data_IF_878949246284
#
_entry.id   IF_878949246284
#
_cell.length_a   1.000
_cell.length_b   1.000
_cell.length_c   1.000
_cell.angle_alpha   90.00
_cell.angle_beta   90.00
_cell.angle_gamma   90.00
#
_symmetry.space_group_name_H-M   'P 1'
#
loop_
_entity.id
_entity.type
_entity.pdbx_description
1 polymer ?
#
# COMPACT_ATOMS: atom_id res chain seq x y z
N UNK A 1 23.20 -1.29 27.22
CA UNK A 1 22.50 0.03 26.72
C UNK A 1 23.26 0.84 25.53
N UNK A 2 23.09 0.00 24.40
CA UNK A 2 24.24 0.49 22.77
C UNK A 2 23.05 0.09 22.09
N UNK A 3 22.17 -0.02 21.87
CA UNK A 3 21.00 -0.32 20.73
C UNK A 3 20.00 0.58 19.90
N UNK A 4 20.71 2.12 20.53
CA UNK A 4 20.20 3.43 19.50
C UNK A 4 20.89 3.97 18.23
N UNK A 5 22.38 3.29 18.04
CA UNK A 5 22.86 3.97 16.93
C UNK A 5 23.09 3.40 15.52
N UNK A 6 21.69 3.07 15.83
CA UNK A 6 21.45 2.49 14.00
C UNK A 6 21.74 3.14 13.07
N UNK A 7 22.10 3.10 11.53
CA UNK A 7 22.42 4.09 10.64
C UNK A 7 20.96 4.96 9.97
N UNK A 8 19.79 3.95 10.45
CA UNK A 8 18.48 3.73 10.05
C UNK A 8 17.49 4.93 11.28
N UNK A 9 18.08 4.98 12.65
CA UNK A 9 17.62 5.53 13.55
C UNK A 9 17.75 7.26 13.73
N UNK A 10 19.74 7.37 12.60
CA UNK A 10 19.29 8.47 12.62
C UNK A 10 18.97 9.56 11.44
N UNK A 11 18.36 8.35 10.14
CA UNK A 11 18.23 8.97 9.85
C UNK A 11 16.77 9.14 9.62
N UNK A 12 15.55 8.98 10.37
CA UNK A 12 14.19 9.18 11.16
C UNK A 12 14.47 9.98 11.65
N UNK A 13 15.71 10.27 12.83
CA UNK A 13 15.72 11.68 13.46
C UNK A 13 15.87 12.82 12.60
N UNK A 14 17.12 12.83 11.73
CA UNK A 14 17.23 13.60 10.27
C UNK A 14 15.54 14.26 9.79
N UNK A 15 15.09 13.09 9.52
CA UNK A 15 13.88 13.17 8.52
C UNK A 15 12.57 14.05 9.57
N UNK A 16 12.29 13.90 10.90
CA UNK A 16 11.24 14.19 11.70
C UNK A 16 11.98 15.74 12.13
N UNK A 17 13.24 16.04 12.24
CA UNK A 17 13.78 17.67 12.24
C UNK A 17 13.35 18.18 10.94
N UNK A 18 14.16 17.45 9.42
CA UNK A 18 13.34 18.19 8.56
C UNK A 18 11.99 18.68 8.28
N UNK A 19 10.94 17.94 8.65
CA UNK A 19 9.56 17.80 8.54
C UNK A 19 9.25 19.48 9.42
N UNK A 20 9.49 18.91 10.81
CA UNK A 20 9.76 20.14 11.85
C UNK A 20 10.22 21.74 11.61
N UNK A 21 11.29 21.78 10.97
CA UNK A 21 12.12 22.56 10.61
C UNK A 21 11.19 23.24 9.34
N UNK A 22 11.12 22.45 8.49
CA UNK A 22 10.41 23.12 7.11
C UNK A 22 9.14 23.73 7.90
N UNK A 23 7.96 23.40 8.33
CA UNK A 23 7.24 23.94 8.90
C UNK A 23 7.48 25.09 9.73
N UNK A 24 8.26 25.11 11.29
CA UNK A 24 8.51 26.00 11.51
C UNK A 24 8.77 27.32 11.03
N UNK A 25 9.42 26.91 9.81
CA UNK A 25 10.01 27.82 8.80
C UNK A 25 9.02 28.56 8.10
N UNK A 26 8.03 27.52 7.47
CA UNK A 26 7.03 28.27 6.57
C UNK A 26 6.10 28.50 6.29
N UNK A 27 5.53 28.21 8.49
CA UNK A 27 4.76 29.28 9.18
C UNK A 27 5.23 30.89 9.74
N UNK A 28 6.61 30.60 10.10
CA UNK A 28 6.85 32.28 10.56
C UNK A 28 7.33 32.98 9.08
N UNK A 29 7.46 32.37 8.05
CA UNK A 29 7.75 32.91 7.27
C UNK A 29 6.30 33.49 6.78
N UNK A 30 5.51 33.14 6.73
CA UNK A 30 4.07 32.90 6.15
C UNK A 30 3.42 34.44 7.36
N UNK A 31 3.72 34.55 8.40
CA UNK A 31 2.92 35.32 9.55
C UNK A 31 3.95 36.83 9.21
N UNK A 32 5.19 36.71 8.89
CA UNK A 32 5.83 37.54 8.17
C UNK A 32 5.29 38.58 7.42
N UNK A 33 4.58 37.84 5.97
CA UNK A 33 4.09 38.22 5.00
C UNK A 33 2.57 39.06 5.33
N UNK A 34 1.91 37.93 5.94
CA UNK A 34 0.47 37.79 6.56
C UNK A 34 0.35 38.05 7.76
N UNK A 35 -0.21 39.77 8.37
CA UNK A 35 -0.21 40.02 9.51
C UNK A 35 -1.68 39.20 9.96
N UNK A 36 -2.96 38.88 9.38
CA UNK A 36 -3.73 38.15 9.93
C UNK A 36 -3.35 36.71 9.72
N UNK A 37 -3.60 36.12 10.92
CA UNK A 37 -4.19 34.63 11.05
C UNK A 37 -4.99 33.79 10.53
N UNK A 38 -4.80 33.31 9.24
CA UNK A 38 -6.33 32.89 8.47
C UNK A 38 -6.10 31.52 8.63
N UNK A 39 -7.02 30.39 8.96
CA UNK A 39 -7.22 29.12 8.99
C UNK A 39 -6.39 28.25 7.76
N UNK A 40 -6.44 28.62 6.78
CA UNK A 40 -5.86 28.23 5.55
C UNK A 40 -4.32 28.25 5.74
N UNK A 41 -3.77 28.97 6.22
CA UNK A 41 -2.23 29.36 6.38
C UNK A 41 -1.77 28.29 7.25
N UNK A 42 -2.37 27.58 7.69
CA UNK A 42 -1.72 26.17 8.58
C UNK A 42 -1.76 25.14 7.53
N UNK A 43 -2.85 24.89 6.84
CA UNK A 43 -2.71 23.79 5.39
C UNK A 43 -1.76 24.09 4.77
N UNK A 44 -1.46 25.71 4.27
CA UNK A 44 -0.49 25.47 2.83
C UNK A 44 0.58 25.42 3.75
N UNK A 45 1.28 25.73 4.57
CA UNK A 45 2.23 25.40 5.83
C UNK A 45 3.11 23.94 5.79
N UNK A 46 1.77 23.54 6.29
CA UNK A 46 1.78 21.91 6.41
C UNK A 46 2.05 21.22 5.05
N UNK A 47 1.39 21.99 3.87
CA UNK A 47 1.52 21.21 2.18
C UNK A 47 2.71 21.10 1.79
N UNK A 48 3.42 22.78 1.97
CA UNK A 48 4.76 22.55 1.98
C UNK A 48 6.10 22.00 2.49
N UNK A 49 5.57 22.40 3.76
CA UNK A 49 6.35 21.37 4.80
C UNK A 49 6.56 19.87 4.31
N UNK A 50 5.53 19.35 3.70
CA UNK A 50 5.22 17.68 3.44
C UNK A 50 6.03 17.52 2.42
N UNK A 51 5.97 18.50 1.10
CA UNK A 51 6.65 18.45 -0.04
C UNK A 51 7.98 18.58 0.09
N UNK A 52 8.44 19.76 0.35
CA UNK A 52 9.90 19.63 1.25
C UNK A 52 10.94 18.57 1.67
N UNK A 53 9.78 17.86 2.77
CA UNK A 53 10.07 16.83 3.42
C UNK A 53 10.20 15.63 2.21
N UNK A 54 9.41 15.69 1.49
CA UNK A 54 9.36 14.78 0.44
C UNK A 54 10.31 14.44 -0.53
N UNK A 55 10.71 15.81 -0.98
CA UNK A 55 12.42 15.84 -1.70
C UNK A 55 13.46 15.64 -1.17
N UNK A 56 13.31 15.83 0.00
CA UNK A 56 14.73 15.35 0.61
C UNK A 56 15.14 14.10 1.07
N UNK A 57 13.96 13.41 1.24
CA UNK A 57 13.96 11.83 1.30
C UNK A 57 13.42 10.84 0.62
N UNK A 58 14.15 10.27 -0.32
CA UNK A 58 13.27 9.06 -1.21
C UNK A 58 12.94 8.07 -0.55
N UNK A 59 12.67 7.68 0.46
CA UNK A 59 12.01 6.78 1.38
C UNK A 59 10.85 6.26 1.07
N UNK A 60 10.17 5.97 -0.18
CA UNK A 60 9.15 5.11 -0.44
C UNK A 60 8.15 4.98 1.02
N UNK A 61 8.91 3.93 1.56
CA UNK A 61 7.60 3.26 2.98
C UNK A 61 7.41 4.08 3.87
N UNK A 62 8.34 5.45 4.32
CA UNK A 62 8.27 6.28 5.72
C UNK A 62 7.05 7.29 5.04
N UNK A 63 7.29 7.99 3.91
CA UNK A 63 6.21 8.72 3.45
C UNK A 63 4.78 8.41 3.37
N UNK A 64 4.76 7.07 2.41
CA UNK A 64 3.52 6.12 2.75
C UNK A 64 3.25 6.58 3.74
N UNK A 65 3.61 5.99 5.00
CA UNK A 65 3.10 5.88 5.90
C UNK A 65 2.44 7.01 6.92
N UNK A 66 3.59 8.04 6.62
CA UNK A 66 3.25 9.97 7.24
C UNK A 66 1.69 10.33 6.47
N UNK A 67 1.58 9.90 5.32
CA UNK A 67 0.25 9.87 4.42
C UNK A 67 -0.70 9.24 4.84
N UNK A 68 -0.44 8.13 5.11
CA UNK A 68 -1.98 7.07 5.77
C UNK A 68 -2.51 8.09 7.40
N UNK A 69 -1.31 8.53 8.14
CA UNK A 69 -1.51 8.64 9.53
C UNK A 69 -2.38 10.33 8.95
N UNK A 70 -1.83 10.49 8.06
CA UNK A 70 -2.40 11.97 8.06
C UNK A 70 -3.68 11.75 7.43
N UNK A 71 -4.12 11.11 6.57
CA UNK A 71 -5.59 10.50 6.11
C UNK A 71 -6.09 10.26 6.88
N UNK A 72 -5.86 8.88 8.58
CA UNK A 72 -6.15 8.71 10.12
C UNK A 72 -6.46 10.19 10.74
N UNK A 73 -5.68 11.18 11.22
CA UNK A 73 -5.87 12.43 11.32
C UNK A 73 -7.06 13.26 10.63
N UNK A 74 -7.18 13.50 9.78
CA UNK A 74 -8.32 13.91 8.85
C UNK A 74 -9.59 13.62 8.94
N UNK A 75 -9.52 12.09 8.78
CA UNK A 75 -10.62 11.53 9.05
C UNK A 75 -10.88 11.32 10.35
N UNK A 76 -10.32 11.66 11.44
CA UNK A 76 -10.40 11.74 12.87
C UNK A 76 -11.00 13.30 13.35
N UNK A 77 -10.25 14.27 12.78
CA UNK A 77 -10.92 15.57 13.08
C UNK A 77 -12.07 16.13 12.38
N UNK A 78 -12.65 15.02 11.29
CA UNK A 78 -13.59 15.37 10.75
C UNK A 78 -14.69 14.55 10.93
N UNK A 79 -14.58 13.23 11.91
CA UNK A 79 -15.21 12.87 12.63
C UNK A 79 -16.09 13.64 13.84
N UNK A 80 -15.09 14.53 14.63
CA UNK A 80 -15.21 15.60 16.00
C UNK A 80 -16.03 16.45 15.44
N UNK A 81 -15.70 16.98 13.94
CA UNK A 81 -16.98 17.95 13.38
C UNK A 81 -17.97 17.45 12.76
N UNK A 82 -18.70 16.32 13.05
CA UNK A 82 -19.62 15.83 13.00
C UNK A 82 -20.23 16.06 11.17
N UNK A 83 -18.75 16.21 10.51
CA UNK A 83 -19.42 15.94 8.92
C UNK A 83 -19.44 14.28 8.17
N UNK A 84 -18.46 13.61 8.95
CA UNK A 84 -18.48 11.88 8.37
C UNK A 84 -19.61 11.22 9.53
N UNK A 85 -19.94 10.46 9.11
CA UNK A 85 -20.91 9.14 9.87
C UNK A 85 -19.91 8.40 10.90
N UNK A 86 -19.73 8.10 11.88
CA UNK A 86 -18.41 7.51 12.52
C UNK A 86 -18.77 5.88 12.49
N UNK A 87 -18.22 5.13 11.05
CA UNK A 87 -18.65 4.40 10.77
C UNK A 87 -17.70 3.46 11.97
N UNK A 88 -18.47 2.65 12.41
CA UNK A 88 -17.74 2.23 14.20
C UNK A 88 -16.63 0.76 13.30
N UNK A 89 -16.74 0.54 12.30
CA UNK A 89 -15.85 -0.48 11.59
C UNK A 89 -15.35 0.06 10.10
N UNK A 90 -15.30 1.40 10.30
CA UNK A 90 -13.97 1.10 8.89
C UNK A 90 -12.77 0.86 9.11
N UNK A 91 -11.85 0.51 10.10
CA UNK A 91 -10.04 0.68 9.86
C UNK A 91 -10.90 -1.26 9.36
N UNK A 92 -12.00 -1.83 9.84
CA UNK A 92 -12.37 -3.70 9.29
C UNK A 92 -12.60 -3.59 7.76
N UNK A 93 -13.50 -2.72 7.29
CA UNK A 93 -13.78 -2.53 5.81
C UNK A 93 -12.34 -1.50 5.16
N UNK A 94 -11.46 -1.14 5.62
CA UNK A 94 -10.03 -0.71 4.62
C UNK A 94 -9.81 -1.49 4.42
N UNK A 95 -9.04 -2.05 6.01
CA UNK A 95 -8.48 -3.66 5.84
C UNK A 95 -9.21 -4.67 4.84
N UNK A 96 -10.14 -5.06 4.95
CA UNK A 96 -10.97 -5.99 3.91
C UNK A 96 -10.65 -5.41 2.36
N UNK A 97 -10.83 -3.99 1.63
CA UNK A 97 -10.33 -3.57 0.85
C UNK A 97 -9.52 -4.10 -0.22
N UNK A 98 -8.59 -3.28 1.07
CA UNK A 98 -6.62 -3.25 0.90
C UNK A 98 -6.61 -4.63 0.42
N UNK A 99 -6.61 -5.72 1.65
CA UNK A 99 -6.71 -6.80 1.34
C UNK A 99 -6.93 -7.57 0.13
N UNK A 100 -8.26 -7.66 -0.13
CA UNK A 100 -9.19 -7.86 -1.47
C UNK A 100 -8.26 -7.62 -3.23
N UNK A 101 -7.88 -6.10 -2.49
CA UNK A 101 -7.21 -5.41 -4.00
C UNK A 101 -5.57 -6.08 -4.17
N UNK A 102 -4.96 -6.74 -3.18
CA UNK A 102 -4.08 -7.34 -2.78
C UNK A 102 -3.65 -8.48 -3.51
N UNK A 103 -4.90 -9.31 -2.80
CA UNK A 103 -5.35 -10.88 -3.27
C UNK A 103 -5.69 -10.59 -4.78
N UNK A 104 -6.71 -9.57 -5.56
CA UNK A 104 -6.83 -9.25 -7.04
C UNK A 104 -5.39 -9.62 -7.72
N UNK A 105 -4.50 -8.80 -7.43
CA UNK A 105 -3.23 -8.58 -7.90
C UNK A 105 -2.37 -9.60 -7.83
N UNK A 106 -2.58 -10.68 -6.58
CA UNK A 106 -1.49 -11.56 -6.33
C UNK A 106 -1.99 -12.85 -7.44
N UNK A 107 -3.17 -13.10 -7.37
CA UNK A 107 -4.02 -14.23 -8.69
C UNK A 107 -3.73 -12.97 -10.16
N UNK A 108 -4.20 -12.32 -10.53
CA UNK A 108 -3.46 -11.84 -12.22
C UNK A 108 -2.43 -11.54 -12.46
N UNK A 109 -1.72 -10.50 -11.81
CA UNK A 109 -0.17 -10.22 -12.16
C UNK A 109 0.75 -9.98 -11.10
N UNK A 110 1.10 -11.30 -10.41
CA UNK A 110 1.93 -11.80 -8.82
C UNK A 110 2.90 -10.78 -9.24
N UNK A 111 3.82 -10.80 -10.56
CA UNK A 111 5.17 -9.89 -10.25
C UNK A 111 4.94 -8.59 -10.33
N UNK A 112 3.82 -7.79 -10.29
CA UNK A 112 3.75 -6.34 -9.72
C UNK A 112 3.86 -6.12 -8.60
N UNK A 113 3.31 -7.13 -7.79
CA UNK A 113 3.54 -7.32 -6.07
C UNK A 113 4.93 -7.16 -5.66
N UNK A 114 5.46 -6.59 -4.18
CA UNK A 114 6.28 -6.62 -3.38
C UNK A 114 6.73 -7.96 -3.47
N UNK A 115 7.69 -8.81 -3.21
CA UNK A 115 7.97 -9.78 -2.76
C UNK A 115 7.43 -10.71 -1.58
N UNK A 116 7.13 -9.57 -0.19
CA UNK A 116 7.36 -9.67 1.10
C UNK A 116 5.43 -9.29 1.26
N UNK A 117 4.94 -9.11 -0.04
CA UNK A 117 3.46 -9.28 0.28
C UNK A 117 3.01 -10.04 -0.07
N UNK A 118 3.59 -10.66 -1.20
CA UNK A 118 3.03 -12.31 -1.71
C UNK A 118 3.02 -13.00 -0.95
N UNK A 119 4.43 -13.11 -0.20
CA UNK A 119 5.13 -13.77 1.32
C UNK A 119 4.09 -13.85 2.09
N UNK A 120 3.43 -13.16 2.84
CA UNK A 120 2.74 -12.96 3.39
C UNK A 120 0.99 -13.18 3.21
N UNK A 121 0.33 -12.86 1.83
CA UNK A 121 -0.98 -13.89 1.30
C UNK A 121 -0.74 -15.05 1.39
N UNK A 122 0.59 -15.32 0.70
CA UNK A 122 0.91 -17.26 1.17
C UNK A 122 0.56 -17.93 2.14
N UNK A 123 0.86 -16.98 3.12
CA UNK A 123 1.16 -17.50 4.58
C UNK A 123 -0.39 -17.59 4.80
N UNK A 124 -1.54 -16.46 4.96
CA UNK A 124 -2.37 -16.32 5.52
C UNK A 124 -3.34 -16.77 4.77
N UNK A 125 -3.43 -17.30 3.46
CA UNK A 125 -3.79 -18.44 2.54
C UNK A 125 -3.64 -19.62 2.71
N UNK A 126 -2.94 -20.52 3.83
CA UNK A 126 -2.59 -21.70 3.81
C UNK A 126 -1.56 -21.77 2.63
N UNK A 127 -0.46 -21.63 2.06
CA UNK A 127 -0.42 -21.83 0.55
C UNK A 127 -0.94 -22.22 -0.45
N UNK A 128 -1.84 -21.50 -0.50
CA UNK A 128 -3.44 -21.51 -1.66
C UNK A 128 -2.79 -20.93 -2.58
N UNK A 129 -2.34 -19.41 -2.31
CA UNK A 129 -2.03 -18.26 -3.86
C UNK A 129 -0.84 -19.08 -4.75
N UNK A 130 -0.08 -20.10 -4.27
CA UNK A 130 0.88 -21.34 -5.27
C UNK A 130 0.56 -22.15 -5.99
N UNK A 131 -1.27 -22.42 -5.42
CA UNK A 131 -1.78 -23.61 -6.10
C UNK A 131 -3.17 -23.01 -6.89
N UNK A 132 -2.70 -21.78 -7.66
CA UNK A 132 -3.27 -21.01 -8.79
C UNK A 132 -2.99 -21.53 -9.76
N UNK A 133 -4.03 -22.31 -10.61
CA UNK A 133 -3.13 -22.07 -12.42
C UNK A 133 -3.56 -21.17 -12.78
N UNK A 134 -1.86 -20.57 -13.34
CA UNK A 134 -2.29 -19.44 -13.67
C UNK A 134 -2.06 -19.51 -15.55
N UNK A 135 -1.41 -20.30 -15.74
CA UNK A 135 -1.48 -20.54 -17.48
C UNK A 135 -2.84 -19.88 -18.33
N UNK A 136 -3.75 -20.35 -17.96
CA UNK A 136 -5.39 -19.97 -19.04
C UNK A 136 -5.33 -18.18 -18.64
N UNK A 137 -4.44 -17.65 -17.30
CA UNK A 137 -4.76 -16.09 -17.46
C UNK A 137 -3.53 -15.63 -18.43
N UNK A 138 -2.18 -16.06 -19.32
CA UNK A 138 -1.35 -16.09 -19.52
C UNK A 138 -2.28 -15.38 -20.73
N UNK A 139 -3.25 -16.27 -21.51
CA UNK A 139 -3.91 -16.09 -22.79
C UNK A 139 -4.50 -14.36 -22.87
N UNK A 140 -4.53 -13.62 -22.06
CA UNK A 140 -5.02 -12.63 -21.44
C UNK A 140 -3.62 -11.46 -21.96
N UNK A 141 -2.47 -12.24 -21.89
CA UNK A 141 -1.07 -11.42 -22.12
C UNK A 141 -0.80 -10.78 -20.67
N UNK A 142 -1.32 -11.30 -19.70
CA UNK A 142 -0.86 -10.35 -18.41
C UNK A 142 0.54 -11.48 -17.59
N UNK A 143 1.12 -12.31 -18.32
CA UNK A 143 2.64 -12.62 -17.91
C UNK A 143 2.35 -13.36 -16.29
N UNK A 144 1.39 -13.54 -16.27
CA UNK A 144 0.62 -14.15 -14.78
C UNK A 144 1.88 -15.46 -14.30
N UNK A 145 1.90 -16.36 -15.38
CA UNK A 145 2.74 -17.57 -15.04
C UNK A 145 4.20 -17.05 -14.50
N UNK A 146 5.01 -15.87 -14.94
CA UNK A 146 6.30 -15.35 -15.04
C UNK A 146 6.93 -15.64 -12.98
N UNK A 147 5.91 -15.49 -12.30
CA UNK A 147 6.29 -15.79 -10.64
C UNK A 147 6.21 -16.65 -9.81
N UNK A 148 5.42 -17.84 -10.67
CA UNK A 148 5.21 -19.27 -10.50
C UNK A 148 5.03 -20.75 -11.46
N UNK A 149 6.26 -20.58 -11.84
CA UNK A 149 6.28 -21.42 -13.76
C UNK A 149 5.96 -23.33 -13.11
N UNK A 150 6.22 -23.52 -11.76
CA UNK A 150 6.20 -25.26 -11.79
C UNK A 150 4.71 -25.43 -11.21
N UNK A 151 3.45 -25.23 -11.64
CA UNK A 151 2.27 -25.26 -10.84
C UNK A 151 1.39 -25.77 -11.78
N UNK A 152 1.54 -26.72 -12.46
CA UNK A 152 0.31 -27.37 -13.36
C UNK A 152 -0.33 -28.35 -12.70
N UNK A 153 -1.68 -28.23 -12.04
CA UNK A 153 -2.57 -29.07 -11.44
C UNK A 153 -3.16 -30.67 -12.64
N UNK A 154 -2.10 -31.25 -12.20
CA UNK A 154 -2.26 -32.97 -12.64
C UNK A 154 -3.26 -33.89 -12.59
N UNK A 155 -3.47 -33.45 -11.32
CA UNK A 155 -4.60 -34.38 -10.75
C UNK A 155 -6.16 -33.38 -10.56
N UNK A 156 -7.06 -32.94 -11.82
CA UNK A 156 -8.03 -32.58 -11.22
C UNK A 156 -9.16 -33.57 -11.82
N UNK A 157 -9.91 -33.54 -10.59
CA UNK A 157 -11.28 -34.00 -10.91
C UNK A 157 -12.11 -33.85 -11.91
N UNK A 158 -12.03 -34.33 -13.52
CA UNK A 158 -12.53 -34.62 -14.10
C UNK A 158 -14.52 -33.88 -14.16
N UNK A 159 -14.74 -34.55 -12.70
CA UNK A 159 -16.02 -33.87 -12.73
C UNK A 159 -16.77 -32.69 -12.31
N UNK A 160 -15.93 -31.69 -12.14
CA UNK A 160 -15.56 -30.37 -11.44
C UNK A 160 -15.14 -29.40 -13.38
N UNK A 161 -14.85 -30.16 -13.74
CA UNK A 161 -13.84 -29.28 -15.14
C UNK A 161 -14.87 -29.62 -16.45
N UNK A 162 -15.05 -28.34 -16.80
CA UNK A 162 -15.80 -27.76 -18.39
C UNK A 162 -14.99 -28.99 -19.26
N UNK A 163 -15.61 -29.40 -20.24
CA UNK A 163 -15.05 -30.62 -21.15
C UNK A 163 -14.49 -29.73 -22.08
N UNK A 164 -14.43 -28.24 -22.56
CA UNK A 164 -14.14 -27.19 -23.19
C UNK A 164 -12.65 -27.65 -22.97
N UNK A 165 -12.12 -26.93 -21.35
CA UNK A 165 -11.14 -26.78 -20.82
C UNK A 165 -10.16 -27.88 -20.62
N UNK A 166 -11.05 -29.10 -20.40
CA UNK A 166 -10.11 -30.55 -20.68
C UNK A 166 -9.84 -30.71 -22.48
N UNK A 167 -10.46 -30.55 -23.22
CA UNK A 167 -9.98 -30.33 -24.51
C UNK A 167 -9.44 -29.40 -25.25
N UNK A 168 -9.32 -28.57 -24.76
CA UNK A 168 -8.40 -27.28 -25.02
C UNK A 168 -7.01 -27.83 -24.43
N UNK A 169 -6.36 -27.80 -23.13
CA UNK A 169 -5.67 -28.10 -22.03
C UNK A 169 -5.41 -29.32 -22.74
N UNK A 170 -5.34 -30.47 -22.89
CA UNK A 170 -4.81 -31.62 -23.26
C UNK A 170 -4.46 -31.90 -24.29
N UNK A 171 -4.70 -31.15 -25.61
CA UNK A 171 -4.45 -30.88 -27.01
C UNK A 171 -2.84 -30.48 -26.78
N UNK A 172 -2.79 -29.75 -26.31
CA UNK A 172 -1.34 -28.73 -25.95
C UNK A 172 -0.20 -29.68 -25.10
N UNK A 173 -0.69 -30.93 -24.52
CA UNK A 173 0.29 -31.71 -23.72
C UNK A 173 0.59 -32.84 -24.21
#
# INVERSE_FOLDING_TARGET
MSIVTGSSARRMGLFFASLTGIYALSSTLLEQFCEERLDWQGLVAGSVAGLAAASIMPSSNISLYLAWKLIELVYLKSAEENLVPSFSHAPALLYALSTGLMLYVAIVEPHNLRPQYLKFLDEISGHMVRQINRYPLDILGLHSSRTFPDFFPLHLDRRFVSKQFLETVLIWV
#
